data_IF_529813103158
#
_entry.id   IF_529813103158
#
_cell.length_a   1.000
_cell.length_b   1.000
_cell.length_c   1.000
_cell.angle_alpha   90.00
_cell.angle_beta   90.00
_cell.angle_gamma   90.00
#
_symmetry.space_group_name_H-M   'P 1'
#
loop_
_entity.id
_entity.type
_entity.pdbx_description
1 polymer ?
#
# COMPACT_ATOMS: atom_id res chain seq x y z
N UNK A 1 -19.89 -8.10 -0.50
CA UNK A 1 -19.09 -7.99 0.05
C UNK A 1 -18.30 -9.37 -0.07
N UNK A 2 -17.29 -9.52 -0.55
CA UNK A 2 -16.85 -10.70 -0.76
C UNK A 2 -15.57 -10.86 0.75
N UNK A 3 -15.88 -12.77 0.94
CA UNK A 3 -14.95 -12.26 2.63
C UNK A 3 -13.69 -12.23 2.13
N UNK A 4 -12.34 -11.21 2.76
CA UNK A 4 -10.69 -11.17 2.95
C UNK A 4 -10.87 -13.05 2.43
N UNK A 5 -11.13 -14.21 3.12
CA UNK A 5 -10.49 -14.98 2.57
C UNK A 5 -11.24 -15.50 1.11
N UNK A 6 -11.78 -15.17 0.63
CA UNK A 6 -12.14 -15.30 -1.42
C UNK A 6 -10.94 -14.66 -2.13
N UNK A 7 -10.63 -13.39 -1.48
CA UNK A 7 -9.45 -12.69 -2.53
C UNK A 7 -8.36 -13.14 -2.09
N UNK A 8 -8.01 -13.69 -0.75
CA UNK A 8 -6.78 -14.49 -0.51
C UNK A 8 -6.89 -15.88 -1.19
N UNK A 9 -7.38 -16.48 -1.64
CA UNK A 9 -7.86 -17.98 -2.30
C UNK A 9 -7.37 -17.55 -3.51
N UNK A 10 -8.27 -16.53 -4.33
CA UNK A 10 -7.87 -16.10 -5.50
C UNK A 10 -6.63 -15.91 -5.94
N UNK A 11 -5.93 -14.74 -5.21
CA UNK A 11 -4.21 -14.30 -5.22
C UNK A 11 -3.52 -14.87 -5.08
N UNK A 12 -3.91 -16.57 -3.82
CA UNK A 12 -3.19 -17.17 -3.91
C UNK A 12 -2.51 -18.31 -5.05
N UNK A 13 -3.17 -18.09 -6.21
CA UNK A 13 -2.82 -18.71 -7.38
C UNK A 13 -1.93 -18.04 -8.25
N UNK A 14 -2.02 -16.74 -8.26
CA UNK A 14 -1.35 -15.51 -9.04
C UNK A 14 -0.10 -15.35 -8.97
N UNK A 15 0.32 -15.22 -10.26
CA UNK A 15 1.71 -14.93 -10.82
C UNK A 15 1.94 -13.66 -11.32
N UNK A 16 3.06 -13.35 -11.33
CA UNK A 16 3.48 -11.62 -11.97
C UNK A 16 2.86 -11.45 -13.45
N UNK A 17 2.20 -12.63 -14.38
CA UNK A 17 1.73 -11.88 -15.50
C UNK A 17 -0.01 -11.71 -14.98
N UNK A 18 -0.63 -12.17 -13.97
CA UNK A 18 -2.02 -12.24 -13.35
C UNK A 18 -1.94 -10.75 -12.53
N UNK A 19 -0.79 -10.19 -11.77
CA UNK A 19 -0.43 -9.02 -11.28
C UNK A 19 -0.03 -8.35 -12.04
N UNK A 20 0.15 -8.45 -13.32
CA UNK A 20 0.35 -7.05 -14.16
C UNK A 20 -1.17 -7.30 -14.84
N UNK A 21 -1.56 -7.95 -15.25
CA UNK A 21 -2.58 -7.71 -15.96
C UNK A 21 -4.38 -7.14 -15.08
N UNK A 22 -4.22 -7.94 -13.39
CA UNK A 22 -4.78 -6.70 -12.17
C UNK A 22 -4.31 -5.22 -12.25
N UNK A 23 -3.24 -5.02 -12.21
CA UNK A 23 -2.74 -3.72 -13.06
C UNK A 23 -3.12 -3.07 -13.74
N UNK A 24 -3.12 -3.19 -15.27
CA UNK A 24 -4.07 -2.94 -15.84
C UNK A 24 -5.54 -2.56 -15.84
N UNK A 25 -5.91 -3.43 -15.10
CA UNK A 25 -7.28 -3.67 -14.48
C UNK A 25 -7.65 -2.12 -13.80
N UNK A 26 -7.11 -2.28 -12.90
CA UNK A 26 -7.08 -1.00 -11.46
C UNK A 26 -6.56 0.44 -12.27
N UNK A 27 -5.65 0.62 -13.34
CA UNK A 27 -5.06 1.64 -14.00
C UNK A 27 -6.46 2.32 -15.13
N UNK A 28 -7.17 1.22 -15.46
CA UNK A 28 -8.38 1.27 -16.50
C UNK A 28 -9.77 1.73 -15.45
N UNK A 29 -9.84 1.49 -14.04
CA UNK A 29 -10.86 1.87 -13.67
C UNK A 29 -11.83 0.96 -13.70
N UNK A 30 -11.22 -0.51 -13.88
CA UNK A 30 -12.12 -1.78 -14.72
C UNK A 30 -11.82 -2.82 -13.93
N UNK A 31 -12.31 -3.32 -13.11
CA UNK A 31 -11.84 -4.59 -11.50
C UNK A 31 -13.10 -4.83 -11.18
N UNK A 32 -13.20 -5.63 -12.91
CA UNK A 32 -14.88 -7.03 -11.99
C UNK A 32 -14.32 -8.02 -11.23
N UNK A 33 -15.36 -8.03 -10.51
CA UNK A 33 -15.44 -9.17 -9.34
C UNK A 33 -14.57 -7.86 -7.89
N UNK A 34 -14.07 -7.33 -8.33
CA UNK A 34 -13.58 -6.24 -6.98
C UNK A 34 -14.62 -5.47 -5.79
N UNK A 35 -14.40 -6.07 -4.70
CA UNK A 35 -15.09 -4.81 -3.69
C UNK A 35 -14.21 -3.45 -4.65
N UNK A 36 -14.77 -1.87 -4.22
CA UNK A 36 -13.63 -0.78 -4.08
C UNK A 36 -12.90 -1.15 -3.32
N UNK A 37 -11.54 -0.77 -3.90
CA UNK A 37 -9.98 -0.67 -3.51
C UNK A 37 -9.68 -2.14 -2.90
N UNK A 38 -9.86 -3.22 -3.24
CA UNK A 38 -9.61 -4.38 -2.82
C UNK A 38 -8.18 -4.58 -3.58
N UNK A 39 -8.54 -4.45 -5.12
CA UNK A 39 -7.99 -5.06 -6.31
C UNK A 39 -6.51 -4.85 -5.72
N UNK A 40 -6.09 -3.08 -5.52
CA UNK A 40 -5.17 -2.80 -5.01
C UNK A 40 -4.54 -3.35 -4.22
N UNK A 41 -5.38 -3.26 -2.52
CA UNK A 41 -4.82 -4.13 -1.65
C UNK A 41 -3.69 -5.42 -2.30
N UNK A 42 -4.85 -6.32 -2.80
CA UNK A 42 -4.25 -7.69 -2.83
C UNK A 42 -3.35 -7.29 -4.04
N UNK A 43 -3.05 -7.05 -5.20
CA UNK A 43 -2.23 -6.64 -5.51
C UNK A 43 -0.95 -6.42 -5.46
N UNK A 44 -0.67 -4.94 -3.97
CA UNK A 44 0.39 -4.71 -3.77
C UNK A 44 0.75 -5.68 -2.98
N UNK A 45 -0.23 -6.01 -1.73
CA UNK A 45 0.34 -7.65 -0.80
C UNK A 45 0.76 -8.80 -1.78
N UNK A 46 0.10 -9.54 -2.91
CA UNK A 46 1.18 -10.45 -3.38
C UNK A 46 2.18 -10.13 -4.24
N UNK A 47 2.49 -8.61 -4.75
CA UNK A 47 3.82 -7.88 -5.21
C UNK A 47 4.42 -8.43 -4.71
N UNK A 48 4.81 -8.19 -3.31
CA UNK A 48 5.59 -8.24 -1.95
C UNK A 48 5.63 -9.83 -1.64
N UNK A 49 4.71 -10.50 -1.61
CA UNK A 49 5.26 -12.30 -2.27
C UNK A 49 5.21 -12.94 -2.60
N UNK A 50 5.56 -12.33 -4.06
CA UNK A 50 5.90 -12.69 -5.01
C UNK A 50 7.71 -12.38 -5.30
N UNK A 51 8.10 -11.22 -4.37
CA UNK A 51 9.58 -10.40 -4.44
C UNK A 51 9.65 -11.37 -3.00
N UNK A 52 9.22 -12.68 -2.33
CA UNK A 52 9.71 -13.13 -1.58
C UNK A 52 10.09 -12.63 -0.03
N UNK A 53 8.80 -11.45 0.09
CA UNK A 53 8.20 -11.12 1.64
C UNK A 53 7.65 -11.96 2.33
N UNK A 54 7.36 -12.04 3.49
CA UNK A 54 6.64 -12.46 4.54
C UNK A 54 5.22 -11.37 4.51
N UNK A 55 4.22 -12.46 3.95
CA UNK A 55 3.07 -11.12 3.81
C UNK A 55 2.19 -11.75 4.89
N UNK A 56 1.55 -11.01 5.69
CA UNK A 56 -0.21 -10.67 6.33
C UNK A 56 -0.60 -10.18 6.03
N UNK A 57 -2.12 -10.49 5.06
CA UNK A 57 -3.09 -10.61 4.60
C UNK A 57 -4.02 -9.84 5.21
N UNK A 58 -5.12 -9.18 4.80
CA UNK A 58 -5.73 -7.96 5.28
C UNK A 58 -6.76 -9.13 6.84
N UNK A 59 -6.37 -7.93 7.87
CA UNK A 59 -6.73 -8.42 9.02
C UNK A 59 -7.18 -7.13 10.12
N UNK A 60 -8.31 -7.21 10.99
CA UNK A 60 -8.61 -6.51 11.61
C UNK A 60 -8.19 -7.13 13.17
N UNK A 61 -8.09 -5.92 14.16
CA UNK A 61 -7.37 -5.89 15.19
C UNK A 61 -8.68 -5.36 16.50
N UNK A 62 -8.40 -5.83 17.45
CA UNK A 62 -9.37 -4.89 18.34
C UNK A 62 -8.72 -3.89 19.39
N UNK A 63 -8.70 -3.01 19.61
CA UNK A 63 -8.83 -2.00 20.70
C UNK A 63 -9.07 -1.82 21.72
N UNK A 64 -8.47 -1.92 22.78
CA UNK A 64 -9.14 -1.31 24.06
C UNK A 64 -10.73 -1.93 24.66
N UNK A 65 -10.60 -3.28 23.91
CA UNK A 65 -11.98 -4.12 24.11
C UNK A 65 -12.89 -3.70 22.84
N UNK A 66 -12.87 -2.47 21.93
CA UNK A 66 -13.89 -2.44 20.53
C UNK A 66 -13.24 -3.46 19.82
N UNK A 67 -13.85 -4.78 19.57
CA UNK A 67 -14.10 -5.52 18.38
C UNK A 67 -13.94 -4.88 16.83
N UNK A 68 -12.93 -5.01 16.39
CA UNK A 68 -12.64 -4.80 14.62
C UNK A 68 -12.92 -3.03 14.64
N UNK A 69 -11.64 -2.71 16.17
CA UNK A 69 -11.91 -0.99 15.62
C UNK A 69 -10.89 -0.37 14.95
N UNK A 70 -10.17 -1.54 14.17
CA UNK A 70 -9.10 -1.45 13.04
C UNK A 70 -8.85 -2.45 12.32
N UNK A 71 -9.06 -2.08 10.55
CA UNK A 71 -8.80 -2.85 9.27
C UNK A 71 -7.44 -2.20 8.65
N UNK A 72 -6.48 -3.28 8.80
CA UNK A 72 -4.82 -3.35 8.54
C UNK A 72 -5.21 -3.87 6.88
N UNK A 73 -4.94 -3.40 6.02
CA UNK A 73 -4.77 -3.89 4.58
C UNK A 73 -3.79 -4.82 4.25
N UNK A 74 -2.57 -4.87 5.12
CA UNK A 74 -1.52 -5.53 5.34
C UNK A 74 -0.63 -5.70 5.79
N UNK A 75 0.64 -6.79 6.38
CA UNK A 75 1.70 -6.32 7.38
C UNK A 75 2.92 -7.04 6.14
N UNK A 76 3.97 -6.49 5.86
CA UNK A 76 4.98 -6.91 5.25
C UNK A 76 5.88 -7.08 6.45
N UNK A 77 6.83 -8.35 6.07
CA UNK A 77 8.04 -8.12 6.57
C UNK A 77 9.12 -8.65 5.60
N UNK A 78 9.84 -8.10 5.17
CA UNK A 78 11.38 -7.97 4.47
C UNK A 78 12.38 -7.56 4.82
N UNK A 79 13.41 -7.99 5.07
CA UNK A 79 14.81 -8.00 5.19
C UNK A 79 15.16 -7.00 6.08
N UNK A 80 14.54 -7.10 7.48
CA UNK A 80 14.46 -6.44 8.71
C UNK A 80 13.45 -5.11 8.53
N UNK A 81 12.64 -4.96 7.39
CA UNK A 81 11.79 -3.85 7.26
C UNK A 81 10.54 -4.51 8.05
N UNK A 82 9.80 -3.64 8.35
CA UNK A 82 8.74 -4.37 8.99
C UNK A 82 7.24 -3.09 8.64
N UNK A 83 6.74 -3.33 7.69
CA UNK A 83 5.86 -2.13 6.90
C UNK A 83 4.33 -2.69 7.34
N UNK A 84 3.50 -1.74 7.94
CA UNK A 84 2.17 -1.63 7.87
C UNK A 84 2.01 -1.41 6.66
N UNK A 85 1.19 -1.94 5.31
CA UNK A 85 0.67 -1.22 4.02
C UNK A 85 -1.08 -0.91 4.54
N UNK A 86 -1.27 0.13 3.72
CA UNK A 86 -2.41 1.02 3.39
C UNK A 86 -2.83 1.34 2.10
N UNK A 87 -3.34 0.39 1.61
CA UNK A 87 -4.01 1.16 0.01
C UNK A 87 -4.61 1.86 0.22
N UNK A 88 -4.93 2.86 -0.98
CA UNK A 88 -6.02 3.85 -1.72
C UNK A 88 -6.11 3.78 -3.02
N UNK A 89 -6.99 3.45 -3.89
CA UNK A 89 -7.17 3.08 -4.68
C UNK A 89 -8.74 4.24 -4.89
N UNK A 90 -8.27 5.70 -5.03
CA UNK A 90 -9.44 6.67 -5.41
C UNK A 90 -9.31 7.01 -6.87
N UNK A 91 -10.58 6.22 -7.69
CA UNK A 91 -11.33 6.13 -9.15
C UNK A 91 -12.15 7.15 -9.45
N UNK A 92 -12.32 8.05 -10.00
CA UNK A 92 -13.61 8.45 -11.07
C UNK A 92 -13.89 7.17 -11.97
N UNK A 93 -14.90 6.31 -11.53
CA UNK A 93 -14.92 5.35 -12.41
C UNK A 93 -15.54 6.18 -13.97
N UNK A 94 -16.79 6.74 -13.44
CA UNK A 94 -17.37 7.49 -14.95
C UNK A 94 -16.54 8.44 -15.56
N UNK A 95 -15.28 9.11 -15.14
CA UNK A 95 -14.22 9.69 -16.20
C UNK A 95 -13.22 8.66 -16.14
N UNK A 96 -13.14 7.58 -15.47
CA UNK A 96 -12.05 6.58 -15.92
C UNK A 96 -10.73 7.32 -15.33
N UNK A 97 -10.71 8.25 -14.13
CA UNK A 97 -9.21 8.67 -13.95
C UNK A 97 -9.34 8.80 -12.22
N UNK A 98 -7.64 8.51 -12.02
CA UNK A 98 -7.32 8.31 -10.48
C UNK A 98 -7.27 9.75 -10.29
N UNK A 99 -7.47 10.02 -8.71
CA UNK A 99 -7.93 10.85 -7.86
C UNK A 99 -6.62 11.28 -7.19
N UNK A 100 -5.99 12.43 -6.59
CA UNK A 100 -4.81 12.67 -5.91
C UNK A 100 -5.69 12.34 -4.59
N UNK A 101 -4.76 11.42 -3.65
CA UNK A 101 -5.30 11.40 -2.24
C UNK A 101 -4.70 12.52 -1.04
N UNK A 102 -5.58 12.51 -0.64
CA UNK A 102 -5.78 14.10 0.59
C UNK A 102 -4.41 13.26 1.86
N UNK A 103 -4.35 14.11 2.83
CA UNK A 103 -3.47 13.84 3.70
C UNK A 103 -4.33 12.98 4.95
N UNK A 104 -5.21 12.58 4.54
CA UNK A 104 -6.35 12.08 5.38
C UNK A 104 -5.75 10.16 5.87
N UNK A 105 -5.79 9.74 4.68
CA UNK A 105 -4.78 7.99 5.06
C UNK A 105 -3.65 8.49 6.47
N UNK A 106 -2.25 9.20 5.77
CA UNK A 106 -1.63 9.92 6.55
C UNK A 106 -1.99 9.90 8.13
N UNK A 107 -2.65 10.85 8.22
CA UNK A 107 -3.39 11.02 9.71
C UNK A 107 -3.58 9.52 10.31
N UNK A 108 -4.43 8.46 9.95
CA UNK A 108 -5.30 7.62 10.28
C UNK A 108 -3.63 6.60 10.47
N UNK A 109 -2.93 6.34 9.55
CA UNK A 109 -1.61 5.49 9.86
C UNK A 109 -0.76 6.13 10.70
N UNK A 110 -0.60 7.12 10.52
CA UNK A 110 0.28 7.50 11.76
C UNK A 110 -0.08 7.43 13.19
N UNK A 111 -1.62 7.37 13.41
CA UNK A 111 -2.20 7.13 14.86
C UNK A 111 -2.39 5.82 14.87
N UNK A 112 -2.02 4.96 14.12
CA UNK A 112 -1.86 3.44 13.93
C UNK A 112 -0.97 2.84 14.27
N UNK A 113 0.56 3.26 13.76
CA UNK A 113 1.81 2.96 14.33
C UNK A 113 2.46 4.13 15.61
N UNK A 114 1.46 5.10 15.84
CA UNK A 114 1.53 5.32 17.44
C UNK A 114 1.27 4.82 18.50
N UNK A 115 0.79 3.47 18.50
CA UNK A 115 0.20 2.72 19.15
C UNK A 115 0.96 1.28 18.93
N UNK A 116 2.08 1.11 18.43
CA UNK A 116 2.97 -0.31 17.98
C UNK A 116 4.41 -0.23 18.56
N UNK A 117 5.47 -0.79 17.95
CA UNK A 117 6.35 -0.93 18.44
C UNK A 117 7.35 -0.19 17.22
N UNK A 118 8.55 1.32 17.67
CA UNK A 118 9.17 1.93 16.80
C UNK A 118 9.53 1.38 15.49
N UNK A 119 9.59 0.30 15.28
CA UNK A 119 10.66 -0.43 14.36
C UNK A 119 9.47 -0.98 12.82
N UNK A 120 8.10 -0.88 13.72
CA UNK A 120 7.11 -1.05 12.77
C UNK A 120 6.77 0.57 12.12
N UNK A 121 7.13 0.97 10.48
CA UNK A 121 7.37 1.80 9.23
C UNK A 121 5.73 1.46 8.54
N UNK A 122 4.89 2.86 8.44
CA UNK A 122 3.55 2.69 7.40
C UNK A 122 4.16 3.13 6.24
N UNK A 123 3.60 2.41 4.99
CA UNK A 123 3.39 2.77 3.67
C UNK A 123 2.26 2.55 3.57
N UNK A 124 1.93 3.96 2.25
CA UNK A 124 0.37 3.96 2.08
C UNK A 124 1.14 3.81 0.28
N UNK A 125 0.00 3.08 -0.34
CA UNK A 125 0.31 3.09 -1.60
C UNK A 125 -0.88 3.58 -2.03
N UNK A 126 -1.17 3.87 -3.78
CA UNK A 126 -2.39 4.57 -4.19
C UNK A 126 -1.77 4.25 -5.62
N UNK A 127 -2.94 4.11 -6.14
CA UNK A 127 -2.95 3.83 -8.37
C UNK A 127 -2.60 5.66 -8.72
N UNK A 128 -2.80 6.37 -7.86
CA UNK A 128 -2.66 7.19 -8.88
C UNK A 128 -1.50 8.23 -7.97
N UNK A 129 -1.79 9.42 -6.97
CA UNK A 129 -0.59 10.09 -6.90
C UNK A 129 -1.22 10.80 -5.25
N UNK A 130 -0.58 11.56 -4.42
CA UNK A 130 -0.83 12.39 -3.76
C UNK A 130 -1.12 13.89 -3.82
N UNK A 131 -1.76 14.57 -2.79
CA UNK A 131 -1.93 16.02 -2.93
C UNK A 131 -0.92 16.70 -2.28
N UNK A 132 -0.64 18.12 -2.55
CA UNK A 132 0.71 18.92 -2.22
C UNK A 132 0.81 18.87 -0.53
N UNK A 133 -0.68 19.45 -0.14
CA UNK A 133 -1.40 18.84 1.52
C UNK A 133 -0.85 17.41 1.73
N UNK A 134 -0.87 16.49 1.30
CA UNK A 134 -0.51 15.08 1.66
C UNK A 134 1.49 15.15 1.97
N UNK A 135 1.52 15.72 0.65
CA UNK A 135 3.62 15.32 0.54
C UNK A 135 4.18 16.22 1.30
N UNK A 136 3.21 17.42 1.57
CA UNK A 136 3.95 18.34 2.82
C UNK A 136 3.27 17.75 4.38
N UNK A 137 2.63 17.19 4.34
CA UNK A 137 1.81 16.43 6.05
C UNK A 137 3.50 14.88 6.18
N UNK A 138 3.53 14.35 4.86
CA UNK A 138 4.55 13.20 5.47
C UNK A 138 5.68 13.53 5.83
N UNK A 139 6.08 14.53 5.52
CA UNK A 139 7.34 14.86 5.99
C UNK A 139 7.90 15.37 7.15
N UNK A 140 6.39 15.87 7.98
CA UNK A 140 6.71 15.92 9.18
C UNK A 140 5.10 15.37 10.08
N UNK A 141 5.59 13.86 9.90
CA UNK A 141 5.10 12.57 10.68
C UNK A 141 5.68 12.16 11.34
N UNK A 142 6.82 12.56 11.94
CA UNK A 142 7.99 12.29 12.89
C UNK A 142 7.12 12.18 14.33
N UNK A 143 7.83 10.75 15.16
CA UNK A 143 8.64 10.28 14.87
C UNK A 143 8.53 8.90 13.79
N UNK A 144 7.21 9.04 13.51
CA UNK A 144 6.38 7.71 12.78
C UNK A 144 6.93 7.86 11.11
N UNK A 145 7.67 6.92 10.59
CA UNK A 145 8.16 6.74 9.48
C UNK A 145 6.61 6.13 8.40
N UNK A 146 6.59 7.09 7.51
CA UNK A 146 5.66 6.67 6.40
C UNK A 146 6.10 7.00 5.08
N UNK A 147 5.82 5.95 4.32
CA UNK A 147 6.37 5.66 2.81
C UNK A 147 5.64 5.75 1.85
N UNK A 148 5.19 7.08 1.36
CA UNK A 148 4.26 7.36 0.19
C UNK A 148 4.19 6.63 -1.08
N UNK A 149 3.71 5.79 -1.78
CA UNK A 149 3.90 5.08 -2.97
C UNK A 149 2.74 5.39 -4.09
N UNK A 150 2.95 6.04 -5.27
CA UNK A 150 2.25 6.11 -6.39
C UNK A 150 1.99 5.58 -7.62
N UNK A 151 1.22 5.34 -8.32
CA UNK A 151 1.04 4.70 -9.32
C UNK A 151 2.31 4.11 -10.13
N UNK A 152 2.81 5.49 -10.10
CA UNK A 152 4.31 5.05 -11.16
C UNK A 152 5.44 3.70 -10.55
N UNK A 153 5.46 4.09 -9.02
CA UNK A 153 6.17 3.40 -8.22
C UNK A 153 5.49 1.86 -8.62
N UNK A 154 4.33 1.67 -8.22
CA UNK A 154 3.36 0.44 -8.49
C UNK A 154 4.05 -0.17 -9.74
N UNK A 155 4.19 0.98 -10.66
CA UNK A 155 4.09 0.17 -12.36
C UNK A 155 5.51 -0.27 -12.46
N UNK A 156 6.27 0.86 -11.45
CA UNK A 156 8.05 -0.08 -11.77
C UNK A 156 8.30 -1.01 -10.89
N UNK A 157 7.44 -1.49 -9.67
CA UNK A 157 7.65 -3.01 -9.17
C UNK A 157 7.25 -4.10 -9.91
N UNK A 158 6.10 -3.48 -10.89
CA UNK A 158 5.73 -4.64 -11.66
C UNK A 158 6.88 -5.26 -12.93
N UNK A 159 6.66 -4.05 -13.59
CA UNK A 159 7.69 -4.18 -14.48
C UNK A 159 9.03 -4.71 -14.04
N UNK A 160 9.51 -4.55 -13.05
CA UNK A 160 11.07 -5.29 -12.65
C UNK A 160 10.39 -6.82 -12.06
N UNK A 161 8.97 -7.17 -11.99
CA UNK A 161 9.24 -8.18 -10.92
C UNK A 161 9.62 -8.34 -9.35
N UNK A 162 9.80 -6.97 -8.76
CA UNK A 162 10.50 -7.20 -7.78
C UNK A 162 10.17 -5.62 -7.01
N UNK A 163 9.04 -6.16 -6.05
CA UNK A 163 8.30 -4.97 -4.85
C UNK A 163 9.44 -4.90 -3.92
N UNK A 164 10.14 -5.74 -3.73
CA UNK A 164 11.36 -6.03 -2.50
C UNK A 164 12.49 -4.63 -2.66
N UNK A 165 12.96 -5.12 -3.91
CA UNK A 165 14.42 -4.23 -4.15
C UNK A 165 13.75 -2.73 -4.10
N UNK A 166 12.88 -2.14 -4.58
CA UNK A 166 12.20 -1.32 -4.66
C UNK A 166 11.85 -0.59 -3.20
N UNK A 167 11.59 -1.27 -2.26
CA UNK A 167 11.04 -1.09 -1.35
C UNK A 167 12.61 -0.73 -0.30
N UNK A 168 13.27 -1.94 -0.24
CA UNK A 168 14.71 -1.48 0.42
C UNK A 168 15.20 -0.32 -0.29
N UNK A 169 15.23 -0.09 -1.39
CA UNK A 169 15.79 1.20 -2.06
C UNK A 169 15.09 2.66 -1.36
N UNK A 170 13.79 2.49 -1.35
CA UNK A 170 12.99 3.75 -0.78
C UNK A 170 12.98 3.89 0.27
N UNK A 171 13.13 2.90 1.05
CA UNK A 171 13.75 2.97 2.71
C UNK A 171 14.96 3.15 3.09
N UNK A 172 16.22 3.33 2.40
CA UNK A 172 17.39 3.10 2.43
C UNK A 172 17.46 4.88 1.60
N UNK A 173 16.68 5.41 0.97
CA UNK A 173 16.47 7.10 0.75
C UNK A 173 15.78 7.89 2.08
N UNK A 174 15.13 6.99 2.47
CA UNK A 174 14.25 7.49 3.56
C UNK A 174 15.07 7.84 4.86
N UNK A 175 16.19 6.87 4.63
CA UNK A 175 16.68 6.94 6.09
C UNK A 175 17.76 7.49 5.86
N UNK A 176 18.89 7.71 4.57
CA UNK A 176 19.02 8.62 4.44
C UNK A 176 19.11 10.13 4.49
N UNK A 177 18.54 10.45 3.68
CA UNK A 177 17.56 12.16 3.21
C UNK A 177 16.73 12.65 3.97
N UNK A 178 15.54 11.38 4.51
CA UNK A 178 14.65 12.14 4.70
C UNK A 178 13.30 11.54 3.65
N UNK A 179 13.79 11.56 2.76
CA UNK A 179 12.46 11.37 1.61
C UNK A 179 11.44 9.97 1.89
N UNK A 180 10.46 11.05 2.22
CA UNK A 180 9.35 9.78 2.45
C UNK A 180 8.38 9.89 1.45
N UNK A 181 8.61 10.42 0.50
CA UNK A 181 7.64 10.64 -0.58
C UNK A 181 8.93 11.26 -2.14
N UNK A 182 9.00 10.56 -3.16
CA UNK A 182 9.64 10.33 -4.62
C UNK A 182 8.56 11.21 -5.33
N UNK A 183 9.24 12.74 -6.00
CA UNK A 183 8.65 13.28 -6.49
C UNK A 183 8.63 12.85 -8.10
N UNK A 184 7.83 12.88 -8.68
CA UNK A 184 7.85 12.11 -10.31
C UNK A 184 9.15 13.01 -10.84
N UNK A 185 10.12 12.23 -11.75
CA UNK A 185 11.01 13.53 -12.81
C UNK A 185 10.67 13.42 -13.99
#
# INVERSE_FOLDING_TARGET
>A
MTADTQYIDRVSRYDWTDITQLWHCVMTCATPGWDPGKALEYLVLKGFELSGAEVRWPYRVTVLGAKNAEQIDGLVYLSGINAMIECKDLSDIRKRRKQRIDFTPIAKLRSQLARRPSDLIGCIFTSGDYTDAAVTMVNFTKPQTILCWTGQEIEACIQRQDFAHLMRTKYEECLEYGKHYDQPK
#
